data_IF_894153946043
#
_entry.id   IF_894153946043
#
_cell.length_a   1.000
_cell.length_b   1.000
_cell.length_c   1.000
_cell.angle_alpha   90.00
_cell.angle_beta   90.00
_cell.angle_gamma   90.00
#
_symmetry.space_group_name_H-M   'P 1'
#
loop_
_entity.id
_entity.type
_entity.pdbx_description
1 polymer ?
#
# COMPACT_ATOMS: atom_id res chain seq x y z
N UNK A 1 9.09 20.16 -7.93
CA UNK A 1 10.53 20.23 -7.81
C UNK A 1 11.17 19.50 -6.64
N UNK A 2 11.63 18.97 -6.55
CA UNK A 2 12.56 18.52 -5.45
C UNK A 2 13.61 18.80 -5.17
N UNK A 3 14.06 18.62 -3.66
CA UNK A 3 15.24 19.59 -3.32
C UNK A 3 15.84 18.37 -1.94
N UNK A 4 17.14 17.84 -1.92
CA UNK A 4 17.77 17.24 -1.08
C UNK A 4 18.09 18.07 0.02
N UNK A 5 18.41 17.14 1.15
CA UNK A 5 19.28 17.48 2.26
C UNK A 5 20.02 16.89 2.76
N UNK A 6 21.25 17.03 3.17
CA UNK A 6 21.51 15.66 4.01
C UNK A 6 21.70 15.45 4.92
N UNK A 7 20.84 15.75 5.93
CA UNK A 7 19.69 14.94 6.62
C UNK A 7 19.15 14.30 6.93
N UNK A 8 19.36 13.03 7.14
CA UNK A 8 18.39 12.18 7.27
C UNK A 8 17.00 12.67 8.30
N UNK A 9 15.69 12.23 7.95
CA UNK A 9 14.45 12.61 8.72
C UNK A 9 14.98 12.22 9.88
N UNK A 10 15.32 10.99 10.45
CA UNK A 10 15.78 10.93 12.17
C UNK A 10 17.25 10.01 11.64
N UNK A 11 18.12 10.37 12.96
CA UNK A 11 19.38 9.68 12.80
C UNK A 11 19.39 8.38 12.66
N UNK A 12 19.86 7.64 12.25
CA UNK A 12 20.07 6.39 11.66
C UNK A 12 21.35 5.83 12.32
N UNK A 13 21.73 4.51 13.28
CA UNK A 13 23.15 4.04 13.73
C UNK A 13 22.82 2.46 13.68
N UNK A 14 23.85 1.83 13.24
CA UNK A 14 23.85 0.91 13.82
C UNK A 14 25.53 0.51 14.40
N UNK A 15 25.31 -0.44 15.45
CA UNK A 15 26.34 -0.75 16.41
C UNK A 15 27.37 -1.47 16.33
N UNK A 16 26.31 -2.61 15.60
CA UNK A 16 27.16 -3.75 15.35
C UNK A 16 26.95 -4.56 13.92
N UNK A 17 27.42 -3.92 13.01
CA UNK A 17 27.15 -4.56 11.61
C UNK A 17 26.70 -6.14 11.14
N UNK A 18 25.65 -6.48 10.78
CA UNK A 18 25.59 -8.05 10.31
C UNK A 18 25.05 -8.06 8.86
N UNK A 19 26.02 -8.26 7.95
CA UNK A 19 25.46 -8.44 6.43
C UNK A 19 24.18 -8.76 6.13
N UNK A 20 23.70 -10.15 7.28
CA UNK A 20 22.38 -11.14 7.29
C UNK A 20 21.38 -10.49 7.18
N UNK A 21 21.44 -9.28 8.14
CA UNK A 21 20.22 -8.83 8.67
C UNK A 21 20.31 -7.26 7.46
N UNK A 22 21.00 -6.69 6.89
CA UNK A 22 21.48 -5.97 5.87
C UNK A 22 20.65 -6.18 4.55
N UNK A 23 20.81 -7.73 4.60
CA UNK A 23 19.76 -8.52 3.19
C UNK A 23 17.92 -8.44 3.46
N UNK A 24 17.91 -8.91 4.99
CA UNK A 24 16.68 -9.04 5.03
C UNK A 24 15.95 -7.33 4.74
N UNK A 25 16.71 -6.45 5.56
CA UNK A 25 16.28 -5.34 5.02
C UNK A 25 15.90 -4.60 3.90
N UNK A 26 16.60 -5.21 2.73
CA UNK A 26 16.10 -5.54 1.27
C UNK A 26 14.65 -5.35 1.28
N UNK A 27 13.78 -6.15 1.58
CA UNK A 27 12.47 -6.37 1.85
C UNK A 27 11.86 -4.96 1.85
N UNK A 28 12.66 -4.30 3.00
CA UNK A 28 11.89 -2.68 2.52
C UNK A 28 12.56 -1.94 2.13
N UNK A 29 13.59 -1.72 1.31
CA UNK A 29 14.15 -1.42 0.64
C UNK A 29 13.61 -1.51 -1.27
N UNK A 30 13.68 -2.99 -1.69
CA UNK A 30 12.90 -3.47 -2.84
C UNK A 30 12.31 -4.26 -3.05
N UNK A 31 11.39 -4.94 -1.91
CA UNK A 31 10.28 -5.58 -1.82
C UNK A 31 9.24 -5.12 -2.25
N UNK A 32 8.48 -5.73 -2.19
CA UNK A 32 6.88 -5.30 -3.34
C UNK A 32 5.95 -4.32 -1.87
N UNK A 33 5.68 -4.82 -0.80
CA UNK A 33 5.39 -3.20 -0.03
C UNK A 33 6.59 -2.49 0.80
N UNK A 34 8.03 -2.42 -0.02
CA UNK A 34 8.85 -1.70 0.85
C UNK A 34 8.93 -0.06 -0.18
N UNK A 35 9.40 0.51 0.58
CA UNK A 35 9.42 2.21 0.65
C UNK A 35 9.63 2.88 -0.81
N UNK A 36 10.83 2.14 -1.54
CA UNK A 36 10.26 2.35 -3.22
C UNK A 36 8.70 2.24 -3.83
N UNK A 37 8.67 1.17 -3.71
CA UNK A 37 7.06 1.04 -4.06
C UNK A 37 5.94 2.12 -3.50
N UNK A 38 5.99 1.99 -1.97
CA UNK A 38 5.03 3.24 -1.27
C UNK A 38 5.33 4.46 -2.10
N UNK A 39 6.55 4.89 -2.16
CA UNK A 39 7.26 6.43 -2.36
C UNK A 39 6.86 6.48 -4.19
N UNK A 40 6.26 5.49 -5.14
CA UNK A 40 6.37 5.78 -6.03
C UNK A 40 4.40 5.30 -6.45
N UNK A 41 4.10 4.52 -5.27
CA UNK A 41 2.57 4.58 -6.02
C UNK A 41 2.04 5.45 -5.55
N UNK A 42 2.09 6.22 -4.52
CA UNK A 42 1.51 7.31 -4.03
C UNK A 42 1.66 8.45 -4.68
N UNK A 43 3.19 8.22 -5.13
CA UNK A 43 3.16 9.74 -5.86
C UNK A 43 2.46 9.68 -7.45
N UNK A 44 2.33 8.75 -8.03
CA UNK A 44 1.51 8.39 -9.05
C UNK A 44 0.15 8.91 -8.80
N UNK A 45 -0.23 7.95 -7.68
CA UNK A 45 -1.76 8.03 -7.59
C UNK A 45 -2.38 9.45 -7.56
N UNK A 46 -1.36 10.35 -6.73
CA UNK A 46 -1.49 11.73 -6.78
C UNK A 46 -1.90 12.64 -8.56
N UNK A 47 -1.44 12.14 -9.30
CA UNK A 47 -2.11 12.62 -10.65
C UNK A 47 -3.50 12.16 -11.07
N UNK A 48 -4.45 11.16 -10.21
CA UNK A 48 -5.01 10.46 -10.38
C UNK A 48 -6.28 11.28 -9.84
N UNK A 49 -5.61 12.16 -8.82
CA UNK A 49 -6.48 12.99 -8.17
C UNK A 49 -7.20 14.52 -7.92
N UNK A 50 -8.39 14.95 -8.38
CA UNK A 50 -8.93 16.07 -8.72
C UNK A 50 -8.88 16.52 -7.42
N UNK A 51 -8.82 15.86 -6.32
CA UNK A 51 -9.21 17.07 -4.93
C UNK A 51 -7.61 17.56 -4.62
N UNK A 52 -7.79 18.76 -4.38
CA UNK A 52 -6.54 19.35 -3.75
C UNK A 52 -5.68 18.76 -2.69
N UNK A 53 -6.75 18.74 -1.84
CA UNK A 53 -5.94 18.33 -0.33
C UNK A 53 -5.64 16.93 -0.88
N UNK A 54 -6.07 15.72 -1.09
CA UNK A 54 -5.61 14.66 -0.92
C UNK A 54 -4.61 14.46 -2.41
N UNK A 55 -4.31 15.17 -2.92
CA UNK A 55 -3.46 15.53 -4.27
C UNK A 55 -2.28 16.21 -3.75
N UNK A 56 -2.21 17.21 -2.25
CA UNK A 56 -1.47 17.29 -1.46
C UNK A 56 -0.60 16.01 -0.44
N UNK A 57 -1.92 15.42 0.39
CA UNK A 57 -1.24 14.42 1.09
C UNK A 57 -0.67 13.44 0.23
N UNK A 58 -1.00 12.81 -0.61
CA UNK A 58 -0.27 11.71 -1.54
C UNK A 58 1.06 12.15 -1.83
N UNK A 59 1.32 13.37 -2.35
CA UNK A 59 2.75 13.98 -2.84
C UNK A 59 3.49 14.08 -1.38
N UNK A 60 2.78 14.66 -0.31
CA UNK A 60 3.88 14.70 1.01
C UNK A 60 4.15 13.34 1.77
N UNK A 61 3.46 12.57 1.73
CA UNK A 61 3.50 10.61 2.20
C UNK A 61 4.94 10.26 0.93
N UNK A 62 4.35 10.51 -0.38
CA UNK A 62 5.11 9.98 -0.84
C UNK A 62 6.66 10.61 -1.03
N UNK A 63 6.65 11.73 -0.73
CA UNK A 63 8.22 12.43 -0.81
C UNK A 63 8.41 12.31 0.73
N UNK A 64 7.82 11.57 1.91
CA UNK A 64 8.15 11.34 3.11
C UNK A 64 8.45 10.23 2.74
N UNK A 65 8.41 9.02 1.93
CA UNK A 65 8.74 7.76 1.76
C UNK A 65 10.06 7.75 1.13
N UNK A 66 10.28 8.84 0.28
CA UNK A 66 11.87 8.78 -0.15
C UNK A 66 12.99 9.01 0.82
N UNK A 67 12.38 9.95 2.14
CA UNK A 67 12.94 9.76 3.11
C UNK A 67 13.13 8.43 3.72
N UNK A 68 12.39 7.91 4.03
CA UNK A 68 12.21 6.49 4.72
C UNK A 68 13.31 5.69 3.70
N UNK A 69 13.22 5.38 2.15
CA UNK A 69 14.13 4.94 1.57
C UNK A 69 15.06 4.97 1.75
N UNK A 70 15.46 6.19 2.33
CA UNK A 70 17.36 6.56 2.18
C UNK A 70 17.38 6.02 3.48
N UNK A 71 16.72 6.30 4.85
CA UNK A 71 17.06 5.74 6.13
C UNK A 71 17.05 4.44 5.86
N UNK A 72 16.31 3.70 4.95
CA UNK A 72 16.85 1.61 4.96
C UNK A 72 17.88 2.05 4.41
N UNK A 73 17.93 2.65 3.19
CA UNK A 73 19.50 2.36 2.49
C UNK A 73 20.43 2.88 3.54
N UNK A 74 20.35 3.63 4.45
CA UNK A 74 21.39 3.69 5.05
C UNK A 74 21.49 3.11 6.22
N UNK A 75 20.33 2.19 6.34
CA UNK A 75 20.77 1.16 7.34
C UNK A 75 21.55 -0.35 7.12
N UNK A 76 21.10 -0.31 5.78
CA UNK A 76 21.73 -1.65 4.81
C UNK A 76 23.30 -1.14 4.62
N UNK A 77 23.33 0.24 4.51
CA UNK A 77 24.79 0.70 3.92
C UNK A 77 25.63 0.45 5.24
N UNK A 78 25.35 0.76 6.10
CA UNK A 78 25.77 0.68 7.91
C UNK A 78 25.93 -1.22 8.21
N UNK A 79 25.15 -1.73 8.26
CA UNK A 79 25.14 -3.03 8.25
C UNK A 79 26.22 -4.39 7.62
N UNK A 80 26.71 -3.12 6.22
CA UNK A 80 27.72 -4.07 5.42
C UNK A 80 28.80 -3.27 5.23
N UNK A 81 29.34 -1.90 6.34
CA UNK A 81 30.60 -1.36 6.18
C UNK A 81 31.29 -2.32 6.72
N UNK A 82 32.84 -2.35 6.39
CA UNK A 82 33.79 -2.70 7.07
C UNK A 82 35.13 -2.91 6.38
N UNK A 83 36.00 -3.21 6.57
CA UNK A 83 37.64 -3.44 5.45
C UNK A 83 37.26 -5.00 5.21
N UNK A 84 37.14 -6.05 5.91
CA UNK A 84 36.74 -7.57 4.95
C UNK A 84 35.65 -7.36 4.11
N UNK A 85 35.96 -8.43 3.27
CA UNK A 85 34.89 -8.59 2.65
C UNK A 85 34.01 -9.50 3.05
N UNK A 86 32.40 -9.38 2.71
CA UNK A 86 31.12 -10.21 3.41
C UNK A 86 31.24 -11.10 2.88
N UNK A 87 31.64 -11.91 3.55
CA UNK A 87 31.66 -13.71 3.29
C UNK A 87 30.25 -14.22 2.32
N UNK A 88 30.72 -15.46 1.93
CA UNK A 88 28.98 -15.72 1.27
C UNK A 88 28.57 -16.65 1.99
N UNK A 89 28.71 -17.24 3.32
CA UNK A 89 28.42 -17.57 4.12
C UNK A 89 27.27 -16.86 5.08
N UNK A 90 27.53 -15.53 4.82
CA UNK A 90 26.40 -14.19 6.05
C UNK A 90 26.24 -13.42 4.78
N UNK A 91 26.23 -13.68 3.87
CA UNK A 91 25.12 -12.74 2.55
C UNK A 91 25.77 -13.36 0.79
N UNK A 92 25.34 -14.50 0.55
CA UNK A 92 25.99 -14.49 -1.30
C UNK A 92 25.47 -13.13 -1.75
N UNK A 93 24.46 -12.43 -1.95
CA UNK A 93 23.79 -11.40 -2.18
C UNK A 93 24.84 -10.14 -2.00
N UNK A 94 25.75 -9.68 -0.87
CA UNK A 94 26.28 -8.81 -0.79
C UNK A 94 27.98 -8.98 -1.29
N UNK A 95 28.16 -10.74 -1.07
CA UNK A 95 29.96 -11.26 -1.34
C UNK A 95 29.94 -11.46 -2.85
N UNK A 96 28.38 -11.08 -3.67
CA UNK A 96 28.92 -11.04 -5.39
C UNK A 96 28.66 -9.85 -6.14
N UNK A 97 27.47 -8.95 -5.28
CA UNK A 97 27.07 -7.72 -5.70
C UNK A 97 27.54 -6.51 -5.50
N UNK A 98 28.06 -6.84 -4.05
CA UNK A 98 28.74 -5.93 -3.53
C UNK A 98 27.61 -5.03 -2.48
N UNK A 99 28.52 -4.13 -1.41
CA UNK A 99 27.51 -3.83 -0.01
C UNK A 99 26.88 -2.84 -0.13
N UNK A 100 25.72 -2.55 0.12
CA UNK A 100 24.80 -1.19 0.17
C UNK A 100 23.53 -2.08 -0.39
N UNK A 101 22.46 -0.84 -0.39
CA UNK A 101 21.39 -1.46 -1.27
C UNK A 101 21.26 -1.69 -2.42
N UNK A 102 20.81 -2.40 -2.77
CA UNK A 102 19.74 -2.70 -4.48
C UNK A 102 18.50 -3.03 -4.55
N UNK A 103 18.18 -2.33 -5.47
CA UNK A 103 16.66 -2.38 -5.83
C UNK A 103 16.36 -4.10 -5.73
N UNK A 104 16.38 -4.66 -4.51
CA UNK A 104 15.95 -6.02 -4.77
C UNK A 104 14.84 -6.69 -3.19
N UNK A 105 14.47 -7.57 -3.47
CA UNK A 105 13.82 -8.01 -2.42
C UNK A 105 14.76 -8.77 -1.19
N UNK A 106 14.56 -9.27 0.04
CA UNK A 106 15.29 -10.03 1.16
C UNK A 106 16.13 -11.73 0.11
N UNK A 107 15.04 -11.80 -0.99
CA UNK A 107 15.59 -13.27 -1.93
C UNK A 107 16.04 -13.00 -2.87
N UNK A 108 17.13 -11.80 -3.45
CA UNK A 108 16.94 -11.35 -4.50
C UNK A 108 16.41 -10.94 -5.45
N UNK A 109 15.28 -10.53 -5.54
CA UNK A 109 14.13 -10.62 -7.05
C UNK A 109 14.20 -9.12 -7.30
N UNK A 110 14.67 -8.57 -8.48
CA UNK A 110 14.63 -7.31 -8.57
C UNK A 110 13.01 -6.66 -8.58
N UNK A 111 13.19 -5.43 -8.23
CA UNK A 111 11.83 -4.38 -7.67
C UNK A 111 11.59 -3.82 -9.21
N UNK A 112 10.14 -4.47 -8.98
CA UNK A 112 9.38 -4.30 -10.50
C UNK A 112 7.90 -3.19 -10.29
N UNK A 113 7.71 -2.36 -11.23
CA UNK A 113 6.49 -1.81 -11.52
C UNK A 113 5.55 -2.18 -11.30
N UNK A 114 5.17 -3.53 -11.61
CA UNK A 114 4.12 -4.64 -11.08
C UNK A 114 3.72 -4.73 -9.41
N UNK A 115 4.92 -4.12 -8.78
CA UNK A 115 4.57 -4.18 -7.29
C UNK A 115 3.29 -2.66 -7.18
N UNK A 116 3.20 -1.29 -8.07
CA UNK A 116 2.57 -0.37 -7.90
C UNK A 116 1.06 -0.56 -8.01
N UNK A 117 0.16 -0.19 -7.36
CA UNK A 117 -1.14 -0.45 -7.61
C UNK A 117 -1.95 1.20 -7.40
N UNK A 118 -2.10 0.95 -8.67
CA UNK A 118 -2.63 2.30 -9.36
C UNK A 118 -3.76 2.13 -10.21
N UNK A 119 -4.90 3.04 -10.02
CA UNK A 119 -6.34 2.81 -11.03
C UNK A 119 -7.00 3.64 -11.61
N UNK A 120 -6.83 4.68 -11.11
CA UNK A 120 -7.43 6.25 -11.22
C UNK A 120 -8.66 6.20 -10.83
N UNK A 121 -8.99 5.32 -10.09
CA UNK A 121 -10.20 6.00 -8.75
C UNK A 121 -9.71 5.90 -7.48
N UNK A 122 -9.66 7.21 -7.12
CA UNK A 122 -9.45 7.49 -5.62
C UNK A 122 -9.77 6.64 -4.61
N UNK A 123 -10.75 6.17 -4.62
CA UNK A 123 -11.38 5.53 -3.41
C UNK A 123 -10.55 3.75 -3.78
N UNK A 124 -10.86 3.42 -4.85
CA UNK A 124 -10.03 2.13 -4.93
C UNK A 124 -8.19 2.30 -4.21
N UNK A 125 -7.57 3.29 -4.95
CA UNK A 125 -6.23 3.68 -4.69
C UNK A 125 -5.70 3.64 -3.36
N UNK A 126 -6.62 4.97 -2.79
CA UNK A 126 -6.82 4.92 -1.09
C UNK A 126 -7.04 3.34 -0.32
N UNK A 127 -7.71 2.66 -0.76
CA UNK A 127 -7.88 1.20 -0.06
C UNK A 127 -6.74 0.09 -0.13
N UNK A 128 -6.34 0.28 -1.62
CA UNK A 128 -4.52 -0.40 -2.08
C UNK A 128 -3.73 0.13 -1.14
N UNK A 129 -3.44 1.65 -0.77
CA UNK A 129 -2.73 2.06 0.15
C UNK A 129 -2.44 1.81 1.51
N UNK A 130 -3.48 1.64 2.04
CA UNK A 130 -3.90 0.74 3.26
C UNK A 130 -3.38 -0.25 3.60
N UNK A 131 -3.70 -0.99 2.52
CA UNK A 131 -2.60 -2.49 2.64
C UNK A 131 -1.55 -3.01 2.14
N UNK A 132 -0.84 -1.66 1.53
CA UNK A 132 0.39 -1.58 1.45
C UNK A 132 1.11 -0.96 2.83
N UNK A 133 0.71 0.14 3.56
CA UNK A 133 0.84 0.18 4.59
C UNK A 133 1.20 -1.11 5.82
N UNK A 134 0.17 -1.74 5.78
CA UNK A 134 -0.26 -2.73 6.53
C UNK A 134 0.59 -3.97 6.09
N UNK A 135 0.98 -4.10 4.89
CA UNK A 135 2.03 -4.64 4.53
C UNK A 135 3.63 -4.67 4.65
N UNK A 136 3.89 -3.41 4.82
CA UNK A 136 5.40 -2.99 4.85
C UNK A 136 5.14 -3.10 6.86
N UNK A 137 4.11 -2.55 7.28
CA UNK A 137 4.37 -2.65 9.00
C UNK A 137 4.47 -4.10 9.18
N UNK A 138 4.31 -4.84 8.72
CA UNK A 138 4.37 -6.48 9.12
C UNK A 138 5.77 -6.59 9.05
N UNK A 139 6.30 -6.69 7.68
CA UNK A 139 7.75 -6.46 7.65
C UNK A 139 8.45 -5.77 8.53
N UNK A 140 8.42 -4.48 9.24
CA UNK A 140 8.74 -3.77 9.78
C UNK A 140 8.49 -4.83 11.14
N UNK A 141 7.83 -5.20 11.71
CA UNK A 141 7.56 -5.70 13.00
C UNK A 141 8.36 -7.20 12.50
N UNK A 142 8.02 -8.02 11.70
CA UNK A 142 9.50 -9.13 11.46
C UNK A 142 11.07 -8.69 11.90
N UNK A 143 11.32 -7.62 10.93
CA UNK A 143 12.57 -7.13 11.22
C UNK A 143 12.94 -7.01 12.89
N UNK A 144 11.92 -6.29 13.11
CA UNK A 144 12.24 -5.66 14.73
C UNK A 144 12.20 -6.61 15.45
N UNK A 145 11.77 -7.81 15.06
CA UNK A 145 12.03 -8.74 16.47
C UNK A 145 13.13 -9.88 16.26
N UNK A 146 13.85 -9.27 14.74
CA UNK A 146 15.16 -10.07 14.10
C UNK A 146 16.55 -9.65 14.79
N UNK A 147 16.35 -8.18 14.98
CA UNK A 147 17.44 -6.87 15.41
C UNK A 147 17.75 -7.33 16.70
N UNK A 148 18.98 -7.69 17.21
CA UNK A 148 19.52 -7.02 18.44
C UNK A 148 20.08 -5.87 18.68
N UNK A 149 20.49 -4.80 17.52
CA UNK A 149 21.61 -3.69 17.34
C UNK A 149 19.64 -2.72 17.73
N UNK A 150 20.40 -2.44 18.94
CA UNK A 150 19.68 -0.79 19.47
C UNK A 150 19.45 0.37 18.81
N UNK A 151 20.57 0.50 17.83
CA UNK A 151 20.61 1.75 16.89
C UNK A 151 19.71 1.44 15.91
N UNK A 152 19.29 0.20 15.34
CA UNK A 152 18.67 -0.74 14.12
C UNK A 152 17.44 -0.76 14.70
N UNK A 153 17.32 -0.72 15.82
CA UNK A 153 16.11 -1.25 15.92
C UNK A 153 14.65 0.21 16.49
N UNK A 154 15.66 0.96 16.72
CA UNK A 154 15.06 2.46 17.29
C UNK A 154 14.29 2.91 15.56
N UNK A 155 15.59 3.02 14.95
CA UNK A 155 14.94 3.69 13.37
C UNK A 155 13.83 2.69 12.58
N UNK A 156 14.00 0.97 13.01
CA UNK A 156 12.82 0.38 12.57
C UNK A 156 11.68 0.55 13.17
N UNK A 157 11.40 0.94 14.60
CA UNK A 157 9.77 1.48 15.77
C UNK A 157 10.02 2.81 14.68
N UNK A 158 10.93 3.40 14.25
CA UNK A 158 10.51 5.00 13.69
C UNK A 158 9.40 4.82 13.28
N UNK A 159 9.85 4.12 11.80
CA UNK A 159 9.31 3.67 10.09
C UNK A 159 8.73 3.23 10.32
N UNK A 160 7.92 1.83 11.12
CA UNK A 160 6.74 1.16 11.39
C UNK A 160 6.01 2.33 12.27
N UNK A 161 6.09 2.84 13.07
CA UNK A 161 5.34 4.40 13.34
C UNK A 161 4.71 5.06 12.64
N UNK A 162 5.35 5.55 11.33
CA UNK A 162 5.54 6.04 10.18
C UNK A 162 4.25 5.34 9.55
N UNK A 163 4.67 4.01 9.45
CA UNK A 163 2.68 3.44 8.94
C UNK A 163 1.60 3.39 9.40
N UNK A 164 1.78 3.19 10.29
CA UNK A 164 0.33 3.46 11.64
C UNK A 164 0.18 5.15 11.06
N UNK A 165 0.85 5.97 11.06
CA UNK A 165 0.42 7.26 10.61
C UNK A 165 -0.33 7.20 9.40
N UNK A 166 0.25 6.80 8.72
CA UNK A 166 0.02 6.97 7.16
C UNK A 166 -1.34 6.27 6.88
N UNK A 167 -1.53 4.79 7.47
CA UNK A 167 -2.59 4.02 7.47
C UNK A 167 -4.19 5.35 7.72
N UNK A 168 -3.40 6.01 8.99
CA UNK A 168 -4.57 6.71 9.61
C UNK A 168 -5.09 7.74 8.59
N UNK A 169 -4.17 8.27 7.91
CA UNK A 169 -4.21 9.37 7.16
C UNK A 169 -5.13 8.87 5.83
N UNK A 170 -4.71 7.82 5.62
CA UNK A 170 -5.58 6.95 4.27
C UNK A 170 -6.77 6.89 4.63
N UNK A 171 -7.12 6.16 5.69
CA UNK A 171 -8.70 5.66 6.79
C UNK A 171 -9.55 7.09 6.72
N UNK A 172 -9.17 8.25 7.14
CA UNK A 172 -9.51 9.87 7.49
C UNK A 172 -9.39 10.48 5.67
N UNK A 173 -8.56 10.02 4.72
CA UNK A 173 -9.16 10.75 3.16
C UNK A 173 -10.42 9.74 2.86
N UNK A 174 -10.72 8.58 3.24
CA UNK A 174 -11.60 7.48 2.74
C UNK A 174 -13.07 8.23 3.85
N UNK A 175 -12.45 8.39 4.93
CA UNK A 175 -13.61 8.78 5.74
C UNK A 175 -14.38 10.06 5.46
N UNK A 176 -13.35 10.70 5.00
CA UNK A 176 -14.09 12.60 4.34
C UNK A 176 -14.67 12.19 2.97
N UNK A 177 -14.49 10.72 2.26
CA UNK A 177 -15.10 10.58 0.83
C UNK A 177 -16.46 10.00 1.60
N UNK A 178 -16.97 9.90 2.30
CA UNK A 178 -18.05 8.93 2.69
C UNK A 178 -17.73 7.09 2.62
N UNK A 179 -16.31 7.06 2.13
CA UNK A 179 -15.96 5.47 1.61
C UNK A 179 -15.28 4.97 2.55
N UNK A 180 -14.71 5.22 3.78
CA UNK A 180 -14.31 4.15 4.87
C UNK A 180 -15.19 2.94 5.22
N UNK A 181 -16.37 2.89 5.59
CA UNK A 181 -16.81 1.95 5.66
C UNK A 181 -17.80 1.75 4.27
N UNK A 182 -18.30 1.82 3.00
CA UNK A 182 -19.19 2.11 2.55
C UNK A 182 -18.29 1.18 0.99
N UNK A 183 -18.61 -0.17 0.88
CA UNK A 183 -17.95 -0.80 -0.23
C UNK A 183 -18.50 -0.73 -1.98
N UNK A 184 -19.39 0.33 -1.67
CA UNK A 184 -19.76 0.85 -3.31
C UNK A 184 -18.79 1.97 -3.88
N UNK A 185 -18.02 2.11 -4.59
CA UNK A 185 -17.18 3.07 -5.74
C UNK A 185 -17.79 2.91 -6.94
N UNK A 186 -17.25 3.85 -7.76
CA UNK A 186 -17.85 3.84 -9.22
C UNK A 186 -19.30 4.62 -9.78
N UNK A 187 -19.61 4.05 -10.70
CA UNK A 187 -21.26 3.98 -11.08
C UNK A 187 -22.12 3.24 -11.99
N UNK A 188 -21.53 2.25 -11.97
CA UNK A 188 -22.37 0.95 -12.38
C UNK A 188 -23.57 0.63 -10.67
N UNK A 189 -24.35 0.80 -10.26
CA UNK A 189 -25.36 0.05 -9.42
C UNK A 189 -25.34 -1.48 -9.36
N UNK A 190 -25.21 -1.98 -8.12
CA UNK A 190 -25.08 -3.17 -7.87
C UNK A 190 -26.48 -3.61 -8.02
N UNK A 191 -26.75 -4.72 -8.23
CA UNK A 191 -27.91 -5.35 -8.40
C UNK A 191 -28.37 -5.78 -6.81
N UNK A 192 -29.17 -7.02 -6.63
CA UNK A 192 -30.18 -7.69 -5.58
C UNK A 192 -28.57 -8.53 -4.68
N UNK A 193 -27.66 -9.02 -5.54
CA UNK A 193 -27.03 -9.75 -5.09
C UNK A 193 -25.62 -9.48 -3.99
N UNK A 194 -25.82 -8.05 -4.22
CA UNK A 194 -24.37 -7.79 -3.46
C UNK A 194 -24.90 -7.67 -1.55
N UNK A 195 -25.55 -8.64 -1.38
CA UNK A 195 -25.91 -9.12 0.29
C UNK A 195 -26.05 -10.82 0.15
N UNK A 196 -25.56 -11.36 -0.97
CA UNK A 196 -25.17 -12.46 -0.82
C UNK A 196 -23.87 -13.12 -0.25
N UNK A 197 -23.87 -14.10 0.62
CA UNK A 197 -22.84 -14.72 0.62
C UNK A 197 -23.11 -16.22 0.40
N UNK A 198 -22.28 -16.70 -0.72
CA UNK A 198 -22.22 -18.41 -0.45
C UNK A 198 -21.43 -19.10 0.15
N UNK A 199 -21.90 -20.26 0.24
CA UNK A 199 -21.15 -21.43 0.93
C UNK A 199 -20.24 -21.88 -0.02
N UNK A 200 -19.08 -21.94 -1.01
CA UNK A 200 -18.45 -22.06 -1.75
C UNK A 200 -17.64 -24.06 -1.44
N UNK A 201 -17.83 -23.64 0.09
CA UNK A 201 -17.23 -25.27 0.75
C UNK A 201 -18.18 -26.25 1.26
N UNK A 202 -17.50 -27.20 1.26
CA UNK A 202 -18.58 -28.21 1.37
C UNK A 202 -17.55 -29.50 2.75
N UNK A 203 -18.22 -30.65 3.51
CA UNK A 203 -17.26 -31.29 3.79
C UNK A 203 -17.00 -31.18 5.74
N UNK A 204 -17.60 -29.58 5.85
CA UNK A 204 -16.57 -29.61 7.24
C UNK A 204 -18.09 -28.86 7.83
N UNK A 205 -17.59 -28.21 9.24
CA UNK A 205 -18.75 -27.14 9.91
C UNK A 205 -18.39 -25.62 9.27
N UNK A 206 -19.54 -24.98 8.89
CA UNK A 206 -19.77 -23.58 8.61
C UNK A 206 -19.39 -22.96 10.04
N UNK A 207 -18.57 -21.66 9.70
CA UNK A 207 -18.43 -21.10 10.80
C UNK A 207 -19.10 -19.55 10.32
N UNK A 208 -20.00 -19.02 11.50
CA UNK A 208 -20.90 -18.21 11.12
C UNK A 208 -20.42 -16.70 11.74
N UNK A 209 -20.79 -15.65 11.09
CA UNK A 209 -20.48 -14.32 11.92
C UNK A 209 -20.95 -13.29 11.03
N UNK A 210 -21.10 -11.51 11.12
CA UNK A 210 -21.29 -10.65 10.98
C UNK A 210 -21.05 -10.84 9.72
N UNK A 211 -20.31 -10.60 8.88
CA UNK A 211 -19.45 -11.12 7.35
C UNK A 211 -20.13 -12.35 7.04
N UNK A 212 -20.82 -13.31 7.08
CA UNK A 212 -21.83 -14.17 6.15
C UNK A 212 -22.67 -14.13 6.64
N UNK A 213 -23.69 -13.74 7.53
CA UNK A 213 -24.55 -13.95 8.42
C UNK A 213 -25.70 -12.64 8.60
N UNK A 214 -26.79 -12.78 8.40
CA UNK A 214 -28.14 -12.52 8.43
C UNK A 214 -28.49 -11.01 9.73
N UNK A 215 -28.16 -10.06 9.59
CA UNK A 215 -29.43 -9.37 8.40
C UNK A 215 -28.09 -8.62 7.28
N UNK A 216 -26.84 -8.47 7.65
CA UNK A 216 -25.67 -8.83 6.95
C UNK A 216 -26.06 -8.61 5.34
N UNK A 217 -25.83 -9.93 5.47
CA UNK A 217 -25.33 -11.31 4.00
C UNK A 217 -27.13 -12.31 4.48
N UNK A 218 -27.76 -12.75 3.36
CA UNK A 218 -28.28 -13.52 2.94
C UNK A 218 -26.99 -14.45 2.95
N UNK A 219 -27.31 -15.72 3.12
CA UNK A 219 -26.81 -17.00 3.59
C UNK A 219 -27.08 -18.11 2.45
N UNK A 220 -26.19 -18.53 1.27
CA UNK A 220 -26.49 -19.87 0.88
C UNK A 220 -25.92 -21.04 0.91
N UNK A 221 -26.50 -21.23 1.77
CA UNK A 221 -25.81 -22.91 2.19
C UNK A 221 -25.17 -23.56 1.28
N UNK A 222 -26.14 -23.70 0.13
CA UNK A 222 -25.82 -24.64 -1.37
C UNK A 222 -26.04 -23.92 -2.38
N UNK A 223 -25.10 -23.13 -3.19
CA UNK A 223 -25.36 -22.37 -4.45
C UNK A 223 -25.90 -23.40 -5.41
N UNK A 224 -25.62 -24.74 -5.72
CA UNK A 224 -25.95 -25.38 -6.96
C UNK A 224 -27.68 -25.31 -6.22
N UNK A 225 -28.29 -25.41 -5.21
CA UNK A 225 -30.00 -25.22 -5.40
C UNK A 225 -30.06 -24.17 -5.41
N UNK A 226 -29.25 -22.89 -5.15
CA UNK A 226 -29.81 -21.56 -4.99
C UNK A 226 -30.19 -21.05 -6.33
N UNK A 227 -31.54 -20.91 -6.92
CA UNK A 227 -32.67 -20.47 -8.40
C UNK A 227 -31.93 -18.96 -8.38
N UNK A 228 -31.09 -18.93 -9.26
CA UNK A 228 -30.31 -18.11 -10.26
C UNK A 228 -31.71 -16.79 -10.93
N UNK A 229 -32.88 -17.83 -10.93
CA UNK A 229 -33.82 -17.34 -12.15
C UNK A 229 -34.34 -15.85 -11.57
N UNK A 230 -34.38 -15.45 -10.37
CA UNK A 230 -35.31 -14.36 -9.60
C UNK A 230 -34.30 -12.96 -10.27
N UNK A 231 -33.11 -12.58 -10.31
CA UNK A 231 -32.81 -10.63 -11.08
C UNK A 231 -33.01 -11.25 -12.37
N UNK A 232 -34.35 -10.24 -12.46
CA UNK A 232 -34.66 -9.97 -13.79
C UNK A 232 -33.60 -8.66 -14.33
N UNK A 233 -33.35 -8.40 -15.49
CA UNK A 233 -32.40 -7.61 -15.65
C UNK A 233 -33.02 -6.20 -15.81
N UNK A 234 -33.59 -5.77 -15.14
CA UNK A 234 -34.05 -4.45 -15.25
C UNK A 234 -32.60 -2.85 -15.66
N UNK A 235 -32.16 -3.13 -16.65
CA UNK A 235 -31.24 -2.30 -17.10
C UNK A 235 -31.89 -2.18 -18.33
N UNK A 236 -32.79 -0.60 -18.80
CA UNK A 236 -33.08 0.04 -19.61
C UNK A 236 -31.75 0.27 -19.82
N UNK A 237 -31.47 0.38 -21.34
CA UNK A 237 -29.77 1.16 -21.60
C UNK A 237 -30.31 2.48 -21.51
N UNK A 238 -29.74 3.44 -20.85
CA UNK A 238 -29.95 4.86 -21.33
C UNK A 238 -29.41 4.90 -22.95
N UNK A 239 -30.56 5.79 -23.21
CA UNK A 239 -29.79 6.10 -24.60
C UNK A 239 -28.68 7.32 -24.69
N UNK A 240 -27.52 7.02 -25.83
CA UNK A 240 -26.60 7.50 -25.67
C UNK A 240 -26.89 8.70 -26.58
N UNK A 241 -28.08 8.75 -27.07
CA UNK A 241 -28.14 10.10 -28.26
C UNK A 241 -28.57 11.49 -27.05
N UNK A 242 -27.27 11.76 -26.38
CA UNK A 242 -27.85 13.03 -25.40
C UNK A 242 -26.24 13.76 -25.00
N UNK A 243 -25.11 12.73 -24.98
CA UNK A 243 -23.73 13.76 -24.21
C UNK A 243 -23.23 14.28 -25.01
N UNK A 244 -23.61 15.46 -25.26
CA UNK A 244 -23.05 16.55 -25.65
C UNK A 244 -22.13 16.91 -24.62
N UNK A 245 -21.26 17.30 -25.36
CA UNK A 245 -20.10 18.09 -24.53
C UNK A 245 -20.49 19.12 -23.69
N UNK A 246 -20.52 18.65 -22.28
CA UNK A 246 -20.49 19.95 -20.80
C UNK A 246 -19.81 20.96 -21.43
N UNK A 247 -19.68 22.65 -21.78
CA UNK A 247 -19.17 23.05 -21.74
C UNK A 247 -18.65 24.18 -21.04
N UNK A 248 -16.81 23.74 -20.63
CA UNK A 248 -16.12 24.73 -20.02
C UNK A 248 -15.82 25.73 -20.01
N UNK A 249 -16.85 26.77 -19.81
CA UNK A 249 -16.59 28.06 -20.15
C UNK A 249 -17.95 28.89 -19.01
N UNK A 250 -17.44 29.11 -17.38
CA UNK A 250 -17.57 30.38 -17.10
C UNK A 250 -17.47 30.54 -15.31
N UNK A 251 -16.21 30.45 -15.47
CA UNK A 251 -15.94 30.98 -13.90
C UNK A 251 -14.67 31.98 -14.07
N UNK A 252 -14.45 32.95 -14.85
CA UNK A 252 -13.78 34.04 -14.48
C UNK A 252 -14.61 35.44 -15.03
N UNK A 253 -14.68 36.09 -13.46
CA UNK A 253 -14.66 37.87 -12.96
C UNK A 253 -15.73 37.92 -11.64
N UNK A 254 -15.50 37.97 -11.20
CA UNK A 254 -15.84 39.37 -10.47
C UNK A 254 -16.04 39.18 -8.84
N UNK A 255 -14.21 39.65 -8.44
CA UNK A 255 -14.54 40.80 -7.11
C UNK A 255 -13.65 41.78 -6.84
N UNK A 256 -14.21 43.06 -6.86
CA UNK A 256 -13.56 44.73 -6.91
C UNK A 256 -11.77 44.41 -6.28
#
# INVERSE_FOLDING_TARGET
MFIHKKELLVPVTVNTPDPRFGQFLLEQFGGATGELTACLQYFVQSFHVENPGLKDMLLDISTEEIGHLEMVGKLIELHTVGEAKIKAEESPLFAMRGKGPHFLDSMGSAWTAKYINEGGDVVRDLRADIAAEAGARQTYEELIKRTTDDGTKKALVHLLTREIAHTKMFMEALASLGKLTDAYFGSIPPDDTVQIYYNMSSNGTDVRGPWNSEPAFKYVADPLSHDRSASKPGIERPDLAGVNSVDVKAAATKAP
#
